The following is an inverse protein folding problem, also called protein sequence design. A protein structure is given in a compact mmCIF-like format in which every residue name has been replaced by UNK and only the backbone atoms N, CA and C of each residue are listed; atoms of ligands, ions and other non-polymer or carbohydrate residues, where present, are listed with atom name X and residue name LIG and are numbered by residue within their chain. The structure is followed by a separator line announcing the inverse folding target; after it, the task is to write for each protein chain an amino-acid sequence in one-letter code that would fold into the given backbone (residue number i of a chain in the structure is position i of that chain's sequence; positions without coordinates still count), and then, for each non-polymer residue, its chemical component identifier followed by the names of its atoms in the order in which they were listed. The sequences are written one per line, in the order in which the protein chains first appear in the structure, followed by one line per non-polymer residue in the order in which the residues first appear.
data_IF_564807597687
#
_entry.id   IF_564807597687
#
_cell.length_a   1.000
_cell.length_b   1.000
_cell.length_c   1.000
_cell.angle_alpha   90.00
_cell.angle_beta   90.00
_cell.angle_gamma   90.00
#
_symmetry.space_group_name_H-M   'P 1'
#
loop_
_entity.id
_entity.type
_entity.pdbx_description
1 polymer ?
#
# COMPACT_ATOMS: atom_id res chain seq x y z
N UNK A 1 -4.41 18.75 9.61
CA UNK A 1 -3.22 18.91 8.73
C UNK A 1 -2.10 20.14 9.38
N UNK A 2 -1.31 19.69 9.86
CA UNK A 2 -0.48 20.84 10.86
C UNK A 2 0.19 22.32 10.26
N UNK A 3 0.11 23.35 10.53
CA UNK A 3 1.14 24.47 9.67
C UNK A 3 2.33 24.57 10.26
N UNK A 4 3.30 25.42 9.78
CA UNK A 4 4.72 25.35 10.14
C UNK A 4 4.87 26.12 11.68
N UNK A 5 3.93 25.65 12.37
CA UNK A 5 3.75 26.11 14.11
C UNK A 5 3.13 24.78 14.54
N UNK A 6 3.26 23.49 14.07
CA UNK A 6 2.60 22.73 15.07
C UNK A 6 1.01 22.61 15.10
N UNK A 7 -0.06 23.83 14.89
CA UNK A 7 -1.46 23.16 15.40
C UNK A 7 -1.94 22.41 14.87
N UNK A 8 -2.80 21.77 15.84
CA UNK A 8 -4.28 20.92 15.17
C UNK A 8 -4.71 21.73 14.55
N UNK A 9 -4.96 21.89 13.06
CA UNK A 9 -5.96 22.91 12.12
C UNK A 9 -7.80 22.03 12.45
N UNK A 10 -8.48 21.08 12.35
CA UNK A 10 -9.38 20.60 12.42
C UNK A 10 -9.27 18.82 12.95
N UNK A 11 -10.25 18.41 13.27
CA UNK A 11 -10.60 17.17 13.96
C UNK A 11 -12.10 17.20 13.70
N UNK A 12 -12.87 15.77 13.82
CA UNK A 12 -14.09 15.71 13.44
C UNK A 12 -14.23 13.79 14.01
N UNK A 13 -15.64 13.60 14.50
CA UNK A 13 -15.84 12.58 14.62
C UNK A 13 -16.27 11.60 13.02
N UNK A 14 -15.78 10.27 12.97
CA UNK A 14 -16.32 9.56 11.64
C UNK A 14 -16.42 8.07 12.39
N UNK A 15 -18.25 8.15 11.86
CA UNK A 15 -18.61 6.49 12.13
C UNK A 15 -20.20 6.93 12.45
N UNK A 16 -20.24 5.67 12.97
CA UNK A 16 -22.19 5.38 12.96
C UNK A 16 -22.37 4.72 14.13
N UNK A 17 -23.11 4.25 14.23
CA UNK A 17 -23.41 3.21 15.77
C UNK A 17 -23.35 1.97 15.80
N UNK A 18 -22.51 1.43 14.54
CA UNK A 18 -21.83 0.05 14.54
C UNK A 18 -20.31 0.24 15.16
N UNK A 19 -19.65 -0.67 14.45
CA UNK A 19 -17.92 -1.22 14.88
C UNK A 19 -17.58 -0.78 13.44
N UNK A 20 -16.79 0.76 13.46
CA UNK A 20 -16.17 0.89 12.25
C UNK A 20 -14.72 1.69 12.29
N UNK A 21 -14.48 1.88 10.98
CA UNK A 21 -12.27 1.62 10.94
C UNK A 21 -11.88 0.46 11.71
N UNK A 22 -12.59 -0.63 12.48
CA UNK A 22 -11.77 -1.90 13.17
C UNK A 22 -13.01 -3.01 12.32
N UNK A 23 -11.57 -3.74 11.87
CA UNK A 23 -12.35 -5.28 11.51
C UNK A 23 -12.53 -6.31 12.50
N UNK A 24 -13.12 -7.03 12.91
CA UNK A 24 -13.88 -7.77 13.92
C UNK A 24 -12.75 -8.86 13.84
N UNK A 25 -11.55 -8.79 14.81
CA UNK A 25 -10.73 -9.68 16.03
C UNK A 25 -11.85 -11.22 16.09
N UNK A 26 -12.98 -11.07 16.08
CA UNK A 26 -13.78 -12.40 16.61
C UNK A 26 -14.40 -12.66 15.18
N UNK A 27 -14.37 -12.51 14.82
CA UNK A 27 -15.01 -13.56 13.40
C UNK A 27 -14.69 -14.17 13.03
N UNK A 28 -15.66 -15.67 12.80
CA UNK A 28 -15.44 -17.03 13.11
C UNK A 28 -14.76 -17.27 11.30
N UNK A 29 -14.28 -17.97 10.97
CA UNK A 29 -13.55 -18.59 9.99
C UNK A 29 -14.65 -18.74 8.80
N UNK A 30 -15.00 -18.39 7.58
CA UNK A 30 -14.01 -17.27 6.54
C UNK A 30 -13.85 -16.19 7.47
N UNK A 31 -12.44 -15.55 7.51
CA UNK A 31 -12.50 -14.29 7.98
C UNK A 31 -11.63 -13.24 7.15
N UNK A 32 -11.51 -12.20 7.51
CA UNK A 32 -10.51 -11.21 6.84
C UNK A 32 -9.25 -10.94 7.16
N UNK A 33 -9.15 -11.03 8.44
CA UNK A 33 -8.22 -11.21 9.45
C UNK A 33 -7.18 -11.73 9.55
N UNK A 34 -6.24 -11.63 8.83
CA UNK A 34 -5.14 -12.82 8.40
C UNK A 34 -3.92 -12.73 9.07
N UNK A 35 -3.55 -11.41 8.72
CA UNK A 35 -1.83 -11.02 9.78
C UNK A 35 -2.57 -10.03 10.78
N UNK A 36 -1.16 -10.01 11.95
CA UNK A 36 -0.97 -9.40 12.56
C UNK A 36 -1.39 -7.52 12.42
N UNK A 37 -2.02 -6.99 12.77
CA UNK A 37 -2.54 -5.69 12.59
C UNK A 37 -3.94 -5.75 11.54
N UNK A 38 -4.23 -6.51 11.25
CA UNK A 38 -4.92 -6.45 9.53
C UNK A 38 -6.44 -6.06 10.03
N UNK A 39 -6.64 -5.98 11.58
CA UNK A 39 -8.05 -5.63 12.17
C UNK A 39 -8.03 -3.96 11.82
N UNK A 40 -6.77 -3.10 11.86
CA UNK A 40 -6.78 -2.03 12.06
C UNK A 40 -6.41 -1.11 10.69
N UNK A 41 -6.71 -1.98 9.60
CA UNK A 41 -6.44 -1.46 8.08
C UNK A 41 -7.00 -0.31 7.63
N UNK A 42 -6.43 0.55 6.55
CA UNK A 42 -7.20 1.71 6.02
C UNK A 42 -6.07 2.36 5.50
N UNK A 43 -6.65 3.17 4.74
CA UNK A 43 -5.68 4.47 3.46
C UNK A 43 -6.53 5.79 3.82
N UNK A 44 -5.28 6.72 3.06
CA UNK A 44 -6.14 7.83 2.93
C UNK A 44 -5.18 8.56 1.63
N UNK A 45 -6.12 9.37 1.16
CA UNK A 45 -5.78 10.03 0.08
C UNK A 45 -6.37 11.64 -0.07
N UNK A 46 -5.35 12.53 -0.65
CA UNK A 46 -6.08 14.19 -0.72
C UNK A 46 -6.30 14.44 -1.91
N UNK A 47 -7.33 15.13 -2.54
CA UNK A 47 -6.92 16.04 -3.28
C UNK A 47 -6.46 17.24 -3.56
N UNK A 48 -5.73 18.22 -4.56
CA UNK A 48 -5.34 19.32 -5.11
C UNK A 48 -6.22 20.19 -3.93
N UNK A 49 -7.54 20.17 -3.26
CA UNK A 49 -8.14 21.31 -2.41
C UNK A 49 -7.64 20.64 -0.96
N UNK A 50 -7.30 19.80 -1.15
CA UNK A 50 -7.05 19.52 0.62
C UNK A 50 -8.09 18.03 1.17
N UNK A 51 -9.02 18.39 0.02
CA UNK A 51 -10.39 17.18 0.58
C UNK A 51 -9.50 15.72 1.24
N UNK A 52 -9.78 15.06 2.02
CA UNK A 52 -9.60 14.02 2.63
C UNK A 52 -10.44 12.63 1.60
N UNK A 53 -10.00 11.73 1.52
CA UNK A 53 -10.44 10.09 0.73
C UNK A 53 -10.10 9.40 1.98
N UNK A 54 -10.47 8.30 2.72
CA UNK A 54 -10.51 7.35 3.68
C UNK A 54 -11.20 6.17 3.04
N UNK A 55 -10.08 4.78 2.78
CA UNK A 55 -10.60 3.62 2.53
C UNK A 55 -10.60 3.02 3.88
N UNK A 56 -11.56 2.03 4.46
CA UNK A 56 -11.90 1.55 5.30
C UNK A 56 -12.79 0.21 5.51
N UNK A 57 -13.41 -0.37 7.02
CA UNK A 57 -14.64 -1.19 7.35
C UNK A 57 -15.57 0.10 7.83
N UNK A 58 -16.71 -0.63 7.55
CA UNK A 58 -18.44 -0.08 8.67
C UNK A 58 -18.67 -1.31 8.64
N UNK A 59 -19.80 -0.93 9.83
CA UNK A 59 -21.07 -2.21 10.44
C UNK A 59 -21.65 -1.31 10.33
N UNK A 60 -21.73 0.23 10.51
CA UNK A 60 -22.31 0.80 10.46
C UNK A 60 -23.84 1.59 8.94
N UNK A 61 -24.60 0.83 9.34
CA UNK A 61 -26.01 1.13 8.66
C UNK A 61 -26.07 2.75 8.45
N UNK A 62 -25.52 3.53 9.47
CA UNK A 62 -25.99 5.11 9.51
C UNK A 62 -24.68 5.60 9.45
N UNK A 63 -23.83 5.13 8.50
CA UNK A 63 -22.09 5.87 8.62
C UNK A 63 -22.58 7.24 8.31
N UNK A 64 -21.91 8.26 8.35
CA UNK A 64 -21.93 9.80 8.09
C UNK A 64 -22.19 9.50 6.37
N UNK A 65 -23.10 10.65 5.56
CA UNK A 65 -22.96 10.88 4.12
C UNK A 65 -22.84 9.14 3.48
N UNK A 66 -23.76 8.35 3.81
CA UNK A 66 -23.54 6.68 2.93
C UNK A 66 -24.53 7.15 1.77
N UNK A 67 -23.57 7.11 0.64
CA UNK A 67 -24.94 7.40 -0.30
C UNK A 67 -25.63 6.02 -1.15
N UNK A 68 -25.57 4.72 -0.57
CA UNK A 68 -26.49 3.56 -0.45
C UNK A 68 -26.65 2.66 0.62
N UNK A 69 -27.57 2.13 0.91
CA UNK A 69 -27.86 1.05 1.77
C UNK A 69 -26.66 0.10 2.26
N UNK A 70 -26.40 -0.23 3.41
CA UNK A 70 -25.37 -1.31 3.44
C UNK A 70 -25.70 -2.27 3.16
N UNK A 71 -24.80 -3.56 2.36
CA UNK A 71 -24.74 -4.11 1.81
C UNK A 71 -25.43 -5.23 2.34
N UNK A 72 -25.15 -5.76 3.31
CA UNK A 72 -26.02 -6.43 4.39
C UNK A 72 -24.51 -8.07 4.78
N UNK A 73 -23.52 -7.67 5.11
CA UNK A 73 -23.11 -8.65 5.28
C UNK A 73 -22.46 -8.32 7.17
N UNK A 74 -21.43 -8.91 7.66
CA UNK A 74 -20.77 -8.67 8.68
C UNK A 74 -20.26 -7.36 9.40
N UNK A 75 -19.50 -6.54 7.91
CA UNK A 75 -18.70 -5.45 7.45
C UNK A 75 -18.93 -5.34 5.90
N UNK A 76 -18.84 -4.09 5.89
CA UNK A 76 -19.13 -3.27 4.21
C UNK A 76 -16.73 -3.09 3.90
N UNK A 77 -16.55 -3.17 3.61
CA UNK A 77 -15.31 -2.20 3.21
C UNK A 77 -15.97 -0.63 2.71
N UNK A 78 -15.31 0.22 3.05
CA UNK A 78 -16.25 2.00 3.34
C UNK A 78 -14.93 2.64 2.59
N UNK A 79 -15.38 3.56 1.34
CA UNK A 79 -14.58 4.62 1.28
C UNK A 79 -15.40 6.24 1.56
N UNK A 80 -15.02 7.02 2.29
CA UNK A 80 -15.12 7.97 2.51
C UNK A 80 -14.83 9.06 2.63
N UNK A 81 -15.66 10.05 1.74
CA UNK A 81 -14.99 11.68 1.37
C UNK A 81 -15.43 12.58 2.29
N UNK A 82 -14.69 13.76 2.77
CA UNK A 82 -14.09 14.37 3.80
C UNK A 82 -14.27 15.90 3.57
N UNK A 83 -14.68 16.97 3.63
CA UNK A 83 -13.81 18.25 3.02
C UNK A 83 -12.92 18.61 3.70
N UNK A 84 -12.05 19.43 3.06
CA UNK A 84 -10.62 19.63 3.60
C UNK A 84 -10.34 20.49 4.95
N UNK A 85 -11.58 21.15 5.65
CA UNK A 85 -12.35 21.59 6.83
C UNK A 85 -12.59 20.76 7.78
N UNK A 86 -13.26 19.40 7.28
CA UNK A 86 -13.35 18.00 8.43
C UNK A 86 -14.73 18.45 8.80
N UNK A 87 -15.53 19.55 8.20
CA UNK A 87 -16.69 19.87 8.77
C UNK A 87 -18.08 19.30 8.29
N UNK A 88 -17.76 18.51 7.13
CA UNK A 88 -18.80 17.23 6.59
C UNK A 88 -18.41 16.64 5.72
N UNK A 89 -18.83 15.20 5.89
CA UNK A 89 -18.52 13.54 4.98
C UNK A 89 -19.55 14.18 3.96
N UNK A 90 -18.83 14.45 2.94
CA UNK A 90 -19.59 15.06 1.36
C UNK A 90 -20.08 13.83 1.02
N UNK A 91 -19.83 12.68 0.92
CA UNK A 91 -20.05 10.97 0.51
C UNK A 91 -19.56 10.00 1.45
N UNK A 92 -19.79 8.51 1.40
CA UNK A 92 -19.30 7.22 1.99
C UNK A 92 -20.10 6.62 0.91
N UNK A 93 -19.59 5.31 0.45
CA UNK A 93 -19.20 4.93 -0.35
C UNK A 93 -19.16 2.85 0.39
N UNK A 94 -20.21 2.04 0.99
CA UNK A 94 -19.97 0.47 0.57
C UNK A 94 -19.12 -0.06 -0.22
N UNK A 95 -18.54 -0.89 0.11
CA UNK A 95 -17.74 -1.86 -1.01
C UNK A 95 -17.88 -3.08 -0.39
N UNK A 96 -19.21 -4.21 -1.20
CA UNK A 96 -18.71 -5.50 -0.85
C UNK A 96 -19.99 -5.80 -1.06
N UNK A 97 -20.39 -7.28 -0.73
CA UNK A 97 -21.91 -8.05 -0.93
C UNK A 97 -22.87 -8.40 0.52
N UNK A 98 -22.63 -9.57 0.49
CA UNK A 98 -23.40 -10.28 1.27
C UNK A 98 -22.81 -11.04 2.47
N UNK A 99 -21.42 -11.26 2.08
CA UNK A 99 -19.84 -11.58 3.31
C UNK A 99 -19.48 -10.71 3.60
N UNK A 100 -18.13 -10.48 4.28
CA UNK A 100 -17.33 -9.71 5.11
C UNK A 100 -16.75 -9.01 4.13
N UNK A 101 -16.46 -7.67 3.81
CA UNK A 101 -15.70 -6.71 3.33
C UNK A 101 -15.06 -5.96 4.03
N UNK A 102 -13.98 -5.41 2.86
CA UNK A 102 -13.11 -4.46 3.89
C UNK A 102 -11.96 -3.68 2.68
N UNK A 103 -11.80 -2.43 2.81
CA UNK A 103 -10.98 -1.50 1.79
C UNK A 103 -9.77 -1.23 2.62
N UNK A 104 -8.53 -1.91 2.45
CA UNK A 104 -7.35 -1.71 2.74
C UNK A 104 -6.67 -0.47 2.18
N UNK A 105 -6.40 0.00 1.37
CA UNK A 105 -5.97 0.75 0.35
C UNK A 105 -6.75 1.75 -0.59
N UNK A 106 -6.37 3.03 -0.65
CA UNK A 106 -6.98 3.76 -2.39
C UNK A 106 -5.82 4.52 -2.83
N UNK A 107 -6.38 4.65 -4.08
CA UNK A 107 -5.22 5.63 -4.69
C UNK A 107 -6.12 6.32 -5.62
N UNK A 108 -5.89 7.50 -5.73
CA UNK A 108 -6.47 8.72 -6.27
C UNK A 108 -5.93 8.44 -7.65
N UNK A 109 -7.29 8.86 -8.87
CA UNK A 109 -6.82 8.93 -10.43
C UNK A 109 -6.72 10.56 -10.63
N UNK A 110 -6.21 10.41 -11.84
CA UNK A 110 -5.78 12.14 -12.09
C UNK A 110 -7.26 12.10 -12.96
N UNK A 111 -8.11 12.07 -12.97
CA UNK A 111 -9.86 11.74 -13.35
C UNK A 111 -10.56 11.90 -11.71
N UNK A 112 -9.83 12.36 -10.53
CA UNK A 112 -10.45 12.67 -9.67
C UNK A 112 -11.64 10.84 -9.26
N UNK A 113 -11.35 9.77 -10.01
CA UNK A 113 -11.55 9.07 -9.41
C UNK A 113 -10.97 8.71 -8.19
N UNK A 114 -11.10 7.23 -7.81
CA UNK A 114 -10.44 6.50 -6.61
C UNK A 114 -10.21 4.72 -7.23
N UNK A 115 -9.10 3.98 -7.28
CA UNK A 115 -8.63 2.64 -7.14
C UNK A 115 -8.79 2.38 -5.48
N UNK A 116 -9.47 1.27 -5.53
CA UNK A 116 -9.65 0.75 -3.95
C UNK A 116 -8.99 -0.80 -4.16
N UNK A 117 -8.25 -1.20 -3.11
CA UNK A 117 -7.81 -2.57 -2.84
C UNK A 117 -8.33 -3.36 -1.53
N UNK A 118 -8.78 -4.79 -1.31
CA UNK A 118 -9.50 -5.07 -0.27
C UNK A 118 -9.79 -6.06 -0.67
N UNK A 119 -10.40 -7.10 0.61
CA UNK A 119 -10.57 -8.68 0.93
C UNK A 119 -12.40 -8.68 1.03
N UNK A 120 -12.82 -9.56 0.44
CA UNK A 120 -14.05 -9.94 0.10
C UNK A 120 -13.96 -11.95 1.04
N UNK A 121 -15.09 -11.88 1.28
CA UNK A 121 -15.92 -13.16 1.41
C UNK A 121 -17.05 -13.18 0.41
N UNK A 122 -17.58 -12.25 -0.19
CA UNK A 122 -18.49 -11.59 -0.71
C UNK A 122 -18.95 -12.59 -1.79
N UNK A 123 -19.75 -13.61 -2.18
CA UNK A 123 -20.05 -14.64 -3.41
C UNK A 123 -20.64 -13.51 -4.14
N UNK A 124 -20.88 -11.96 -4.26
CA UNK A 124 -21.65 -11.35 -5.21
C UNK A 124 -21.30 -9.96 -4.78
N UNK A 125 -20.26 -9.89 -5.05
CA UNK A 125 -19.40 -8.40 -4.90
C UNK A 125 -20.04 -7.53 -6.08
N UNK A 126 -20.43 -6.25 -5.64
CA UNK A 126 -21.17 -5.35 -6.54
C UNK A 126 -20.25 -4.63 -7.46
N UNK A 127 -20.77 -4.49 -8.95
CA UNK A 127 -19.72 -4.20 -10.11
C UNK A 127 -19.05 -5.37 -10.67
N UNK A 128 -18.73 -6.42 -9.85
CA UNK A 128 -17.79 -7.65 -10.41
C UNK A 128 -18.20 -8.10 -11.82
N UNK A 129 -19.52 -7.86 -12.39
CA UNK A 129 -20.06 -8.78 -13.63
C UNK A 129 -19.39 -8.55 -14.75
N UNK A 130 -18.87 -6.73 -14.68
CA UNK A 130 -17.83 -6.38 -15.62
C UNK A 130 -16.60 -6.25 -15.60
N UNK A 131 -16.15 -6.92 -14.73
CA UNK A 131 -14.30 -7.23 -14.13
C UNK A 131 -13.99 -8.43 -14.36
N UNK A 132 -12.73 -8.07 -14.28
CA UNK A 132 -11.71 -9.20 -14.61
C UNK A 132 -11.90 -10.75 -14.59
N UNK A 133 -12.92 -10.99 -13.12
CA UNK A 133 -13.36 -11.94 -12.93
C UNK A 133 -14.63 -11.87 -12.02
N UNK A 134 -15.55 -12.12 -12.37
CA UNK A 134 -17.01 -11.68 -12.38
C UNK A 134 -17.63 -12.71 -10.64
N UNK A 135 -16.87 -13.77 -10.91
CA UNK A 135 -16.93 -14.60 -9.55
C UNK A 135 -15.95 -15.03 -8.63
N UNK A 136 -16.16 -15.16 -7.08
CA UNK A 136 -15.04 -15.58 -6.44
C UNK A 136 -14.12 -16.94 -6.63
N UNK A 137 -12.68 -16.84 -6.69
CA UNK A 137 -11.96 -17.90 -6.51
C UNK A 137 -12.30 -18.77 -5.12
N UNK A 138 -12.37 -18.39 -4.16
CA UNK A 138 -12.88 -18.91 -3.17
C UNK A 138 -13.51 -18.30 -1.86
N UNK A 139 -12.96 -19.01 -0.61
CA UNK A 139 -13.64 -18.43 0.55
C UNK A 139 -13.66 -17.11 0.79
N UNK A 140 -11.91 -16.59 0.62
CA UNK A 140 -11.76 -15.35 1.02
C UNK A 140 -10.71 -15.26 -0.09
N UNK A 141 -11.09 -13.51 -0.75
CA UNK A 141 -10.22 -13.30 -2.09
C UNK A 141 -10.32 -11.88 -2.00
N UNK A 142 -9.31 -11.57 -2.61
CA UNK A 142 -8.87 -9.88 -3.24
C UNK A 142 -10.10 -9.36 -3.85
N UNK A 143 -10.32 -7.77 -4.04
CA UNK A 143 -10.89 -7.22 -4.96
C UNK A 143 -10.23 -6.03 -5.52
N UNK A 144 -10.70 -5.72 -6.57
CA UNK A 144 -10.37 -4.24 -6.71
C UNK A 144 -11.02 -3.71 -7.35
N UNK A 145 -11.63 -2.36 -6.72
CA UNK A 145 -12.82 -1.37 -7.31
C UNK A 145 -12.31 -0.06 -7.92
N UNK A 146 -13.14 0.44 -8.85
CA UNK A 146 -13.27 1.93 -9.13
C UNK A 146 -14.27 2.86 -8.94
N UNK A 147 -14.15 3.86 -8.02
CA UNK A 147 -15.24 5.07 -7.52
C UNK A 147 -14.99 5.93 -8.27
N UNK A 148 -15.93 6.75 -8.94
CA UNK A 148 -16.16 8.01 -9.68
C UNK A 148 -15.62 8.87 -8.50
N UNK A 149 -15.16 10.39 -8.95
CA UNK A 149 -14.94 11.42 -7.99
C UNK A 149 -15.90 11.53 -7.15
N UNK A 150 -17.34 11.66 -7.35
CA UNK A 150 -18.32 11.09 -6.75
C UNK A 150 -18.83 10.68 -5.68
N UNK A 151 -17.60 9.45 -5.28
CA UNK A 151 -18.10 8.19 -4.67
C UNK A 151 -18.68 6.73 -5.30
N UNK A 152 -19.65 7.34 -6.67
CA UNK A 152 -19.90 6.09 -7.04
C UNK A 152 -18.93 5.12 -7.43
N UNK A 153 -19.78 3.62 -6.87
CA UNK A 153 -19.06 2.44 -7.55
C UNK A 153 -19.21 2.43 -9.23
N UNK A 154 -18.04 2.61 -10.09
CA UNK A 154 -18.54 2.25 -11.29
C UNK A 154 -18.05 1.06 -12.32
N UNK A 155 -16.70 0.22 -11.36
CA UNK A 155 -16.64 -1.45 -11.66
C UNK A 155 -16.33 -2.22 -10.47
N UNK A 156 -15.68 -3.18 -10.34
CA UNK A 156 -15.20 -3.78 -9.59
C UNK A 156 -14.31 -5.41 -10.07
N UNK A 157 -13.23 -5.89 -9.34
CA UNK A 157 -13.04 -7.25 -9.72
C UNK A 157 -13.00 -7.96 -8.77
N UNK A 158 -13.32 -9.46 -8.71
CA UNK A 158 -12.39 -10.18 -7.62
C UNK A 158 -10.70 -10.65 -8.06
N UNK A 159 -9.80 -10.88 -7.39
CA UNK A 159 -8.49 -11.20 -7.56
C UNK A 159 -8.11 -12.15 -6.37
N UNK A 160 -8.47 -14.13 -6.97
CA UNK A 160 -8.05 -14.91 -6.47
C UNK A 160 -8.03 -15.93 -6.63
N UNK A 161 -7.86 -17.54 -6.35
CA UNK A 161 -7.91 -18.62 -6.57
C UNK A 161 -9.05 -19.32 -5.44
N UNK A 162 -8.68 -20.95 -5.51
CA UNK A 162 -9.41 -21.44 -4.68
C UNK A 162 -8.88 -21.62 -2.91
N UNK A 163 -7.79 -20.91 -3.14
CA UNK A 163 -7.26 -20.54 -1.47
C UNK A 163 -7.56 -19.44 -1.21
N UNK A 164 -6.77 -19.19 0.15
CA UNK A 164 -6.75 -17.86 0.48
C UNK A 164 -6.41 -16.68 -0.20
N UNK A 165 -6.79 -15.59 -0.78
CA UNK A 165 -5.93 -14.82 -1.22
C UNK A 165 -6.60 -13.35 -0.63
N UNK A 166 -5.98 -12.02 -0.52
CA UNK A 166 -6.45 -11.09 0.04
C UNK A 166 -5.35 -9.51 -0.92
N UNK A 167 -6.06 -8.74 -1.35
CA UNK A 167 -5.71 -7.76 -2.17
C UNK A 167 -4.93 -6.64 -1.18
N UNK A 168 -4.15 -6.14 -0.91
CA UNK A 168 -3.33 -5.21 0.35
C UNK A 168 -3.52 -3.58 -0.21
N UNK A 169 -2.64 -3.95 -1.63
CA UNK A 169 -2.31 -2.25 -2.29
C UNK A 169 -2.73 -2.34 -3.89
N UNK A 170 -3.44 -1.70 -4.17
CA UNK A 170 -3.33 -1.02 -4.92
C UNK A 170 -2.63 0.20 -5.97
N UNK A 171 -1.78 -0.10 -6.93
CA UNK A 171 -1.40 1.70 -7.51
C UNK A 171 -1.19 1.04 -9.07
N UNK A 172 -1.30 2.64 -9.30
CA UNK A 172 -1.12 3.39 -10.88
C UNK A 172 0.13 2.96 -10.94
N UNK A 173 0.50 2.39 -12.56
CA UNK A 173 1.92 2.26 -13.07
C UNK A 173 1.36 2.38 -14.46
N UNK A 174 3.26 2.48 -15.09
CA UNK A 174 3.16 2.42 -16.05
C UNK A 174 2.68 1.48 -16.95
N UNK A 175 1.49 1.30 -18.07
CA UNK A 175 1.04 0.31 -19.20
C UNK A 175 -0.35 -0.69 -18.04
N UNK A 176 -0.62 0.26 -16.73
CA UNK A 176 -1.17 -0.95 -16.01
C UNK A 176 -2.08 -0.65 -14.49
N UNK A 177 -2.39 -1.31 -13.55
CA UNK A 177 -2.85 -1.40 -12.67
C UNK A 177 -1.67 -2.31 -11.89
N UNK A 178 -0.73 -2.44 -10.59
CA UNK A 178 -0.38 -3.04 -9.77
C UNK A 178 -1.07 -3.71 -8.77
N UNK A 179 -1.55 -4.85 -8.19
CA UNK A 179 -2.04 -4.63 -7.27
C UNK A 179 -1.26 -6.18 -6.16
N UNK A 180 -0.64 -5.16 -4.64
CA UNK A 180 0.42 -6.04 -3.83
C UNK A 180 -0.86 -7.01 -3.20
N UNK A 181 -0.33 -8.29 -2.60
CA UNK A 181 -1.35 -9.12 -2.20
C UNK A 181 -0.56 -10.31 -1.53
N UNK A 182 -1.14 -11.54 -1.04
CA UNK A 182 -1.47 -12.59 -0.45
C UNK A 182 -1.78 -13.71 -1.26
N UNK A 183 -1.50 -14.60 -0.98
CA UNK A 183 -1.96 -16.10 -1.58
C UNK A 183 -1.23 -17.03 -0.28
N UNK A 184 -2.38 -17.83 -0.40
CA UNK A 184 -2.21 -19.42 0.01
C UNK A 184 -2.14 -20.50 -0.86
N UNK A 185 -2.44 -20.19 -2.07
CA UNK A 185 -2.33 -21.38 -3.03
C UNK A 185 -0.66 -21.25 -3.87
N UNK A 186 -0.76 -22.49 -4.33
CA UNK A 186 0.88 -22.81 -4.26
C UNK A 186 1.11 -22.44 -5.99
N UNK A 187 0.29 -22.20 -6.64
CA UNK A 187 1.18 -21.88 -8.11
C UNK A 187 -0.57 -20.36 -8.05
N UNK A 188 -0.08 -18.93 -8.10
CA UNK A 188 -0.61 -18.10 -8.74
C UNK A 188 -1.02 -18.21 -9.96
N UNK A 189 -2.48 -17.68 -10.34
CA UNK A 189 -2.52 -17.69 -11.89
C UNK A 189 -1.64 -16.61 -12.70
N UNK A 190 -0.98 -16.77 -13.80
CA UNK A 190 -0.27 -16.04 -14.53
C UNK A 190 1.11 -15.93 -13.95
N UNK A 191 1.53 -15.99 -13.00
CA UNK A 191 2.77 -16.18 -12.34
C UNK A 191 4.04 -16.51 -13.34
N UNK A 192 4.31 -15.17 -14.03
CA UNK A 192 5.88 -15.71 -15.02
C UNK A 192 7.24 -15.74 -14.15
N UNK A 193 7.41 -16.65 -14.62
CA UNK A 193 8.63 -17.39 -14.36
C UNK A 193 10.10 -16.90 -14.83
N UNK A 194 9.85 -16.14 -15.94
CA UNK A 194 10.74 -14.96 -16.36
C UNK A 194 10.85 -13.76 -15.74
N UNK A 195 10.20 -13.42 -14.57
CA UNK A 195 10.51 -12.46 -13.53
C UNK A 195 11.03 -12.76 -12.69
N UNK A 196 10.88 -11.97 -11.70
CA UNK A 196 11.50 -12.20 -10.64
C UNK A 196 10.83 -13.25 -9.24
N UNK A 197 10.76 -14.26 -9.22
CA UNK A 197 9.98 -15.48 -8.33
C UNK A 197 10.20 -16.61 -7.43
N UNK A 198 9.88 -16.85 -6.77
CA UNK A 198 9.67 -17.67 -5.82
C UNK A 198 8.60 -18.46 -5.69
N UNK A 199 9.20 -19.93 -6.18
CA UNK A 199 8.26 -20.80 -6.50
C UNK A 199 7.51 -21.25 -4.86
N UNK A 200 6.04 -21.09 -4.63
CA UNK A 200 5.34 -20.99 -3.74
C UNK A 200 5.68 -19.84 -2.73
N UNK A 201 5.80 -18.50 -3.33
CA UNK A 201 5.49 -17.45 -2.87
C UNK A 201 4.43 -17.17 -2.53
N UNK A 202 4.10 -16.62 -1.56
CA UNK A 202 2.87 -16.39 -0.58
C UNK A 202 2.51 -14.79 -0.55
N UNK A 203 3.15 -14.24 -1.36
CA UNK A 203 2.88 -12.52 -1.73
C UNK A 203 2.95 -12.78 -2.86
N UNK A 204 2.11 -11.98 -3.92
CA UNK A 204 2.10 -11.78 -5.20
C UNK A 204 2.07 -10.20 -5.50
N UNK A 205 2.35 -10.16 -6.87
CA UNK A 205 2.24 -8.80 -7.15
C UNK A 205 1.62 -9.24 -8.87
N UNK A 206 0.14 -8.78 -9.03
CA UNK A 206 -0.48 -8.88 -10.26
C UNK A 206 -0.66 -7.62 -10.61
N UNK A 207 -0.34 -7.48 -12.31
CA UNK A 207 -0.79 -6.75 -12.78
C UNK A 207 -2.42 -6.74 -13.64
N UNK A 208 -3.29 -5.62 -13.35
CA UNK A 208 -4.62 -5.59 -14.00
C UNK A 208 -4.31 -4.59 -15.07
N UNK A 209 -5.35 -4.56 -16.40
CA UNK A 209 -5.25 -3.53 -17.25
C UNK A 209 -6.07 -2.52 -16.33
N UNK A 210 -5.83 -0.95 -17.36
CA UNK A 210 -6.76 0.18 -16.39
C UNK A 210 -8.02 -0.11 -16.80
N UNK A 211 -8.59 -0.61 -17.62
CA UNK A 211 -10.06 -0.98 -17.48
C UNK A 211 -10.79 -1.82 -16.68
N UNK A 212 -9.84 -2.20 -16.08
CA UNK A 212 -9.95 -4.01 -15.15
C UNK A 212 -10.53 -4.93 -15.89
N UNK A 213 -11.01 -5.13 -17.30
CA UNK A 213 -10.90 -6.08 -17.83
C UNK A 213 -10.04 -7.73 -18.20
N UNK A 214 -9.05 -7.23 -18.20
CA UNK A 214 -8.10 -7.98 -17.99
C UNK A 214 -6.46 -7.94 -16.79
N UNK A 215 -6.20 -8.78 -16.78
CA UNK A 215 -4.53 -9.51 -16.19
C UNK A 215 -3.77 -9.34 -17.43
N UNK A 216 -2.45 -8.62 -17.06
CA UNK A 216 -1.13 -8.55 -17.33
C UNK A 216 -0.76 -9.59 -17.08
N UNK A 217 1.10 -9.36 -16.61
CA UNK A 217 2.11 -10.06 -16.01
C UNK A 217 2.08 -10.16 -14.81
N UNK A 218 1.85 -11.28 -13.68
CA UNK A 218 1.79 -11.48 -12.06
C UNK A 218 3.42 -12.33 -11.54
N UNK A 219 3.76 -12.08 -10.61
CA UNK A 219 4.65 -12.11 -10.06
C UNK A 219 4.53 -12.93 -8.57
N UNK A 220 5.19 -13.52 -8.13
CA UNK A 220 4.69 -14.11 -7.01
C UNK A 220 6.57 -14.05 -5.99
N UNK A 221 6.41 -13.77 -5.20
CA UNK A 221 7.72 -13.39 -3.92
C UNK A 221 7.35 -14.34 -2.38
N UNK A 222 8.51 -14.69 -1.65
CA UNK A 222 8.41 -15.34 -0.32
C UNK A 222 9.54 -15.66 -0.19
N UNK A 223 9.03 -16.79 0.83
CA UNK A 223 10.15 -17.89 1.42
C UNK A 223 10.04 -19.14 0.51
N UNK A 224 8.77 -19.41 -0.22
CA UNK A 224 8.39 -20.65 -0.52
C UNK A 224 7.68 -21.43 0.49
N UNK A 225 7.53 -20.93 1.44
CA UNK A 225 6.45 -21.72 2.63
C UNK A 225 5.23 -22.05 2.50
N UNK A 226 4.59 -22.79 2.99
CA UNK A 226 3.14 -22.67 2.78
C UNK A 226 2.33 -21.75 3.99
N UNK A 227 2.99 -21.07 4.71
CA UNK A 227 2.23 -19.94 5.94
C UNK A 227 2.52 -18.35 4.46
N UNK A 228 2.45 -17.33 4.94
CA UNK A 228 2.26 -15.73 4.60
C UNK A 228 3.58 -16.08 5.18
N UNK A 229 4.43 -14.61 4.28
CA UNK A 229 5.90 -14.22 5.21
C UNK A 229 5.76 -12.93 5.81
N UNK A 230 5.05 -11.83 5.28
CA UNK A 230 4.47 -10.60 5.84
C UNK A 230 3.42 -9.81 5.69
N UNK A 231 2.67 -9.15 6.64
CA UNK A 231 1.65 -8.47 6.76
C UNK A 231 2.31 -7.14 5.83
N UNK A 232 1.92 -6.69 4.81
CA UNK A 232 1.75 -5.84 4.20
C UNK A 232 1.68 -4.72 4.50
N UNK A 233 2.66 -3.90 4.37
CA UNK A 233 2.30 -2.49 5.61
C UNK A 233 2.33 -0.90 4.41
N UNK A 234 3.61 -1.03 3.19
CA UNK A 234 3.68 -0.28 2.35
C UNK A 234 3.61 -0.68 0.67
N UNK A 235 2.92 -0.30 -0.27
CA UNK A 235 3.27 -0.39 -1.79
C UNK A 235 3.49 0.44 -2.39
N UNK A 236 4.64 1.03 -3.00
CA UNK A 236 5.01 2.45 -3.97
C UNK A 236 5.74 1.94 -5.24
N UNK A 237 4.82 2.66 -6.58
CA UNK A 237 5.73 2.69 -7.08
C UNK A 237 5.85 3.82 -8.39
N UNK A 238 6.79 3.81 -8.74
CA UNK A 238 6.79 5.00 -9.66
C UNK A 238 6.66 5.17 -10.84
N UNK A 239 7.33 5.88 -11.32
CA UNK A 239 6.79 6.95 -12.78
C UNK A 239 7.54 5.57 -13.67
N UNK A 240 8.69 5.57 -13.60
CA UNK A 240 9.31 3.86 -14.87
C UNK A 240 8.80 2.80 -14.10
N UNK A 241 7.74 2.28 -13.09
CA UNK A 241 7.44 0.98 -13.01
C UNK A 241 8.13 0.61 -12.11
N UNK A 242 8.98 0.90 -11.31
CA UNK A 242 9.68 0.34 -10.25
C UNK A 242 8.74 0.29 -9.05
N UNK A 243 8.75 -0.63 -8.83
CA UNK A 243 8.07 -1.11 -7.18
C UNK A 243 8.90 -1.08 -5.80
N UNK A 244 8.44 -0.64 -4.93
CA UNK A 244 9.16 -1.03 -3.54
C UNK A 244 7.56 -1.33 -2.53
N UNK A 245 8.35 -1.82 -1.60
CA UNK A 245 7.59 -2.19 -0.71
C UNK A 245 8.40 -2.97 0.60
N UNK A 246 7.38 -2.81 1.39
CA UNK A 246 7.69 -3.04 2.85
C UNK A 246 6.20 -3.79 3.88
N UNK A 247 7.05 -4.77 4.44
CA UNK A 247 6.02 -5.72 5.50
C UNK A 247 6.32 -6.11 6.41
N UNK A 248 5.86 -6.34 7.61
CA UNK A 248 6.41 -6.81 8.84
C UNK A 248 5.90 -8.64 8.36
N UNK A 249 6.81 -9.24 9.37
CA UNK A 249 6.09 -10.78 9.97
C UNK A 249 7.18 -11.29 11.39
N UNK A 250 6.48 -11.90 11.97
CA UNK A 250 6.98 -12.44 13.86
C UNK A 250 5.92 -13.04 14.08
N UNK A 251 6.25 -13.52 15.31
CA UNK A 251 6.06 -14.36 16.01
C UNK A 251 4.63 -13.94 16.42
N UNK A 252 4.00 -12.76 16.66
CA UNK A 252 3.08 -12.15 17.03
C UNK A 252 1.58 -12.65 15.96
N UNK A 253 2.24 -13.04 14.93
CA UNK A 253 1.54 -13.18 13.58
C UNK A 253 0.41 -14.71 13.82
N UNK A 254 -0.86 -14.69 14.10
CA UNK A 254 -2.19 -15.33 14.22
C UNK A 254 -1.70 -16.68 13.29
N UNK A 255 -1.33 -16.39 11.99
CA UNK A 255 -1.28 -17.15 11.20
C UNK A 255 0.28 -18.13 11.02
N UNK A 256 1.17 -17.68 11.65
CA UNK A 256 2.73 -18.10 11.90
C UNK A 256 3.22 -17.05 10.61
N UNK A 257 3.02 -16.21 10.11
CA UNK A 257 4.07 -15.38 9.21
C UNK A 257 5.09 -15.01 9.73
N UNK A 258 6.43 -15.07 9.14
CA UNK A 258 7.42 -14.65 9.52
C UNK A 258 8.49 -14.40 8.39
N UNK A 259 9.48 -13.29 8.62
CA UNK A 259 10.58 -13.23 7.43
C UNK A 259 11.90 -13.97 7.75
N UNK A 260 11.90 -15.40 7.59
CA UNK A 260 12.65 -16.48 7.82
C UNK A 260 12.62 -17.11 6.46
N UNK A 261 13.75 -16.91 5.86
CA UNK A 261 14.01 -17.28 4.26
C UNK A 261 13.31 -16.42 3.44
N UNK A 262 13.38 -15.06 3.19
CA UNK A 262 13.19 -14.44 2.14
C UNK A 262 14.49 -14.10 1.99
N UNK A 263 14.54 -13.51 0.36
CA UNK A 263 15.52 -13.40 -0.43
C UNK A 263 15.82 -11.74 0.21
N UNK A 264 17.91 -12.27 0.19
CA UNK A 264 18.66 -10.36 0.65
C UNK A 264 19.41 -10.29 -0.66
N UNK A 265 19.03 -8.83 -1.01
CA UNK A 265 20.54 -8.64 -2.05
C UNK A 265 22.24 -8.60 -1.09
N UNK A 266 22.85 -8.65 -1.55
CA UNK A 266 24.43 -8.17 -1.83
C UNK A 266 24.43 -7.20 -0.43
N UNK A 267 23.99 -5.98 -1.39
CA UNK A 267 24.19 -4.96 -0.09
C UNK A 267 23.08 -4.23 0.72
N UNK A 268 22.55 -5.61 1.39
CA UNK A 268 21.20 -5.36 2.28
C UNK A 268 21.63 -4.74 3.48
N UNK A 269 20.78 -3.66 4.30
CA UNK A 269 21.59 -3.20 5.15
C UNK A 269 21.87 -4.27 6.71
N UNK A 270 20.67 -5.16 6.65
CA UNK A 270 20.56 -6.20 7.11
C UNK A 270 19.90 -7.21 6.73
N UNK A 271 21.08 -8.55 6.66
CA UNK A 271 21.17 -9.62 5.78
C UNK A 271 20.42 -10.76 6.34
N UNK A 272 20.26 -10.92 7.59
CA UNK A 272 20.16 -11.79 8.72
C UNK A 272 18.70 -11.26 9.34
N UNK A 273 17.87 -12.09 9.46
CA UNK A 273 16.59 -11.83 10.83
C UNK A 273 16.25 -13.23 11.62
N UNK A 274 16.03 -13.00 12.79
CA UNK A 274 15.62 -13.99 13.70
C UNK A 274 13.75 -14.71 13.65
N UNK A 275 13.24 -13.82 12.20
CA UNK A 275 12.02 -14.21 12.08
C UNK A 275 11.18 -12.96 12.22
N UNK A 276 11.21 -12.18 12.93
CA UNK A 276 10.34 -11.09 13.62
C UNK A 276 11.21 -9.94 13.32
N UNK A 277 11.17 -9.67 12.03
CA UNK A 277 12.21 -8.66 11.39
C UNK A 277 10.62 -7.56 10.59
N UNK A 278 11.02 -6.59 10.01
CA UNK A 278 10.18 -5.68 8.69
C UNK A 278 11.19 -6.37 7.59
N UNK A 279 10.26 -6.62 6.47
CA UNK A 279 10.92 -6.68 5.03
C UNK A 279 10.79 -5.50 4.13
N UNK A 280 12.19 -5.06 3.55
CA UNK A 280 11.97 -4.05 2.47
C UNK A 280 12.39 -4.07 1.41
N UNK A 281 11.99 -4.57 0.30
CA UNK A 281 12.21 -5.11 -1.21
C UNK A 281 11.90 -3.63 -2.43
N UNK A 282 12.86 -3.42 -3.23
CA UNK A 282 12.36 -3.18 -4.60
C UNK A 282 12.50 -4.13 -5.46
N UNK A 283 11.64 -4.00 -6.78
CA UNK A 283 11.62 -4.47 -7.90
C UNK A 283 12.21 -3.51 -9.33
N UNK A 284 12.82 -3.75 -9.98
CA UNK A 284 12.42 -3.04 -11.23
C UNK A 284 11.49 -3.45 -12.00
N UNK A 285 10.93 -2.47 -12.75
CA UNK A 285 9.86 -2.12 -13.70
C UNK A 285 9.92 -3.57 -14.65
N UNK A 286 8.67 -3.87 -14.37
CA UNK A 286 7.90 -5.35 -14.84
C UNK A 286 7.94 -6.61 -13.87
N UNK A 287 8.38 -6.09 -12.44
CA UNK A 287 9.38 -6.90 -11.54
C UNK A 287 10.05 -8.00 -11.98
N UNK A 288 11.00 -7.20 -12.92
CA UNK A 288 12.00 -8.22 -13.63
C UNK A 288 13.15 -8.77 -12.87
N UNK A 289 13.35 -7.87 -12.02
CA UNK A 289 15.08 -7.77 -10.97
C UNK A 289 14.61 -7.54 -9.67
N UNK A 290 15.41 -8.31 -9.14
CA UNK A 290 15.17 -7.96 -7.41
C UNK A 290 16.43 -7.13 -6.85
N UNK A 291 16.31 -5.70 -7.04
CA UNK A 291 17.38 -4.84 -6.98
C UNK A 291 17.73 -4.27 -5.63
N UNK A 292 16.89 -4.79 -4.84
CA UNK A 292 17.02 -4.12 -3.33
C UNK A 292 16.24 -5.44 -2.19
N UNK A 293 17.12 -5.92 -1.39
CA UNK A 293 16.32 -6.27 -0.41
C UNK A 293 17.08 -6.39 0.53
N UNK A 294 16.28 -6.55 1.92
CA UNK A 294 17.00 -6.07 3.49
C UNK A 294 15.81 -6.60 4.20
N UNK A 295 16.22 -6.87 5.43
CA UNK A 295 15.63 -6.79 6.80
C UNK A 295 15.40 -5.61 7.36
N UNK A 296 14.97 -5.34 8.33
CA UNK A 296 15.10 -4.23 9.45
C UNK A 296 14.41 -4.62 10.71
N UNK A 297 14.77 -4.41 12.01
CA UNK A 297 14.58 -4.48 13.09
C UNK A 297 15.68 -5.18 14.01
N UNK A 298 14.97 -5.06 14.90
CA UNK A 298 15.70 -5.51 16.25
C UNK A 298 15.99 -7.13 16.78
N UNK A 299 16.54 -8.18 17.60
CA UNK A 299 16.79 -8.95 18.16
C UNK A 299 15.70 -8.82 19.13
N UNK A 300 14.51 -7.98 19.12
CA UNK A 300 13.67 -7.76 20.38
C UNK A 300 12.32 -7.86 19.84
N UNK A 301 11.26 -7.81 20.18
CA UNK A 301 9.90 -8.05 19.71
C UNK A 301 9.14 -7.40 19.49
N UNK A 302 10.03 -6.49 18.14
CA UNK A 302 9.47 -5.41 17.35
C UNK A 302 8.40 -5.65 15.76
N UNK A 303 7.28 -4.84 15.80
CA UNK A 303 6.16 -5.16 15.05
C UNK A 303 5.08 -3.77 14.76
N UNK A 304 4.11 -4.05 13.65
CA UNK A 304 3.02 -2.78 13.93
C UNK A 304 1.68 -3.17 14.51
N UNK A 305 1.05 -2.69 15.15
CA UNK A 305 -0.01 -2.41 15.49
C UNK A 305 -1.10 -2.33 14.71
N UNK A 306 -1.00 -2.36 13.16
CA UNK A 306 -1.72 -2.24 12.06
C UNK A 306 -1.08 -0.67 11.41
N UNK A 307 -2.54 0.00 10.76
CA UNK A 307 -2.20 0.71 10.13
C UNK A 307 -1.05 0.48 8.53
N UNK A 308 -1.00 1.62 7.68
CA UNK A 308 -0.43 1.86 5.92
C UNK A 308 0.41 2.71 6.86
N UNK A 309 2.01 2.03 6.06
CA UNK A 309 2.72 3.18 5.79
C UNK A 309 3.06 3.27 4.62
N UNK A 310 4.38 4.47 4.19
CA UNK A 310 3.67 5.11 2.67
C UNK A 310 5.15 4.99 2.45
N UNK A 311 4.99 4.88 0.99
CA UNK A 311 6.77 5.67 -0.05
C UNK A 311 5.64 6.81 -0.11
N UNK A 312 6.80 7.57 -0.67
CA UNK A 312 6.73 8.51 -1.53
C UNK A 312 7.09 8.46 -3.05
N UNK A 313 6.63 9.84 -3.91
CA UNK A 313 6.85 9.30 -5.04
C UNK A 313 8.69 8.78 -5.73
N UNK A 314 9.30 9.00 -4.87
CA UNK A 314 10.60 8.58 -4.78
C UNK A 314 11.26 7.31 -4.44
N UNK A 315 9.92 6.52 -3.93
CA UNK A 315 10.39 5.64 -3.41
C UNK A 315 11.29 5.45 -1.90
N UNK A 316 11.07 6.76 -1.20
CA UNK A 316 11.34 6.84 -0.07
C UNK A 316 9.90 6.72 1.00
N UNK A 317 10.18 5.38 1.92
CA UNK A 317 9.73 4.69 2.76
C UNK A 317 9.58 5.52 4.05
N UNK A 318 8.33 5.98 4.67
CA UNK A 318 8.31 6.81 5.69
C UNK A 318 7.08 5.68 6.57
N UNK A 319 7.85 5.28 8.12
CA UNK A 319 7.49 4.08 8.75
C UNK A 319 7.58 4.33 10.24
N UNK A 320 6.48 3.83 10.84
CA UNK A 320 6.51 3.66 12.48
C UNK A 320 6.31 2.52 12.81
N UNK A 321 7.00 2.31 13.54
CA UNK A 321 6.47 0.56 14.70
C UNK A 321 7.03 0.92 15.79
N UNK A 322 5.98 -0.36 16.28
CA UNK A 322 6.47 -0.43 17.74
C UNK A 322 8.26 -0.96 17.93
N UNK A 323 9.03 -0.52 18.66
CA UNK A 323 10.25 -0.90 19.12
C UNK A 323 10.31 -1.37 20.56
N UNK A 324 10.62 -2.68 20.71
CA UNK A 324 10.31 -3.38 22.05
C UNK A 324 11.38 -3.81 22.55
N UNK A 325 11.94 -3.00 23.84
CA UNK A 325 13.18 -3.33 24.61
C UNK A 325 12.64 -5.11 25.17
N UNK A 326 13.83 -6.29 25.32
CA UNK A 326 13.93 -6.90 26.14
C UNK A 326 15.13 -6.57 27.17
N UNK A 327 14.98 -6.44 28.44
CA UNK A 327 16.28 -6.40 29.48
C UNK A 327 17.43 -6.26 29.02
N UNK A 328 18.30 -4.51 28.80
CA UNK A 328 19.56 -4.94 28.10
C UNK A 328 19.46 -4.34 26.86
N UNK A 329 18.52 -3.49 26.23
CA UNK A 329 18.14 -2.67 25.36
C UNK A 329 19.00 -1.95 24.04
N UNK A 330 18.48 -3.12 22.97
CA UNK A 330 19.26 -3.00 21.69
C UNK A 330 18.41 -1.96 20.98
N UNK A 331 19.12 -0.74 20.30
CA UNK A 331 18.76 -0.27 19.23
C UNK A 331 17.97 -0.44 17.88
N UNK A 332 17.36 0.00 17.68
CA UNK A 332 16.86 -0.17 16.11
C UNK A 332 17.88 0.69 15.40
N UNK A 333 18.37 -0.76 14.43
CA UNK A 333 19.32 -0.20 13.54
C UNK A 333 19.58 0.85 13.00
N UNK A 334 20.65 2.20 13.21
CA UNK A 334 20.99 2.91 12.86
C UNK A 334 21.05 2.94 11.13
N UNK A 335 20.67 3.23 10.08
CA UNK A 335 21.21 2.98 8.83
C UNK A 335 22.43 3.87 8.58
N UNK A 336 23.31 3.49 7.59
CA UNK A 336 24.54 4.86 7.28
C UNK A 336 23.90 5.94 6.61
N UNK A 337 24.59 6.64 7.50
CA UNK A 337 24.45 8.35 6.92
C UNK A 337 23.34 8.89 7.85
N UNK A 338 22.37 8.24 8.84
CA UNK A 338 21.88 8.80 9.77
C UNK A 338 21.98 9.63 10.71
N UNK A 339 21.48 11.31 10.45
CA UNK A 339 22.31 11.95 10.97
C UNK A 339 20.92 12.80 12.17
N UNK A 340 20.21 12.11 12.23
CA UNK A 340 18.90 12.85 12.90
C UNK A 340 18.40 11.61 13.65
N UNK A 341 18.10 11.42 14.98
CA UNK A 341 17.97 10.42 16.19
C UNK A 341 17.27 10.86 17.08
N UNK A 342 16.37 10.50 17.98
CA UNK A 342 16.04 10.55 19.23
C UNK A 342 17.39 9.72 19.68
N UNK A 343 18.13 10.21 21.32
CA UNK A 343 18.95 9.45 21.48
C UNK A 343 18.36 8.97 23.14
N UNK A 344 17.27 9.44 23.57
CA UNK A 344 16.38 9.06 24.73
C UNK A 344 15.45 7.98 24.34
N UNK A 345 15.42 7.11 24.83
CA UNK A 345 14.31 6.06 24.73
C UNK A 345 13.16 6.61 26.12
N UNK A 346 12.38 7.02 26.14
CA UNK A 346 11.38 7.51 27.70
C UNK A 346 10.75 6.33 27.98
N UNK A 347 10.85 5.18 27.26
CA UNK A 347 9.89 4.08 27.84
C UNK A 347 10.30 2.92 28.27
N UNK A 348 9.89 1.90 29.65
CA UNK A 348 10.32 0.95 29.92
C UNK A 348 10.00 -0.47 29.35
N UNK A 349 9.70 -0.49 28.05
CA UNK A 349 9.45 -1.21 27.24
C UNK A 349 9.48 -1.07 25.71
N UNK A 350 8.10 -1.05 25.53
CA UNK A 350 8.41 -0.42 23.97
C UNK A 350 7.94 0.86 24.10
N UNK A 351 8.81 1.69 22.69
CA UNK A 351 8.67 3.18 22.43
C UNK A 351 8.20 2.72 20.52
N UNK A 352 7.80 4.24 19.89
CA UNK A 352 7.51 4.00 18.72
C UNK A 352 8.62 4.56 17.98
N UNK A 353 9.24 3.96 17.36
CA UNK A 353 10.50 4.15 16.32
C UNK A 353 9.79 4.69 14.98
N UNK A 354 10.39 5.54 14.57
CA UNK A 354 9.87 6.38 13.50
C UNK A 354 10.90 6.68 12.13
N UNK A 355 10.87 6.44 11.28
CA UNK A 355 11.94 6.56 9.88
C UNK A 355 11.52 6.66 9.06
N UNK A 356 12.37 6.88 8.33
CA UNK A 356 12.15 6.63 6.68
C UNK A 356 13.79 6.30 5.71
N UNK A 357 13.22 5.48 4.48
CA UNK A 357 14.30 4.68 4.28
C UNK A 357 13.94 5.16 2.79
N UNK A 358 15.39 5.41 1.52
CA UNK A 358 15.69 5.29 0.96
C UNK A 358 15.64 4.64 -0.36
N UNK A 359 15.12 3.61 -0.80
CA UNK A 359 15.38 2.59 -1.84
C UNK A 359 16.24 2.71 -2.92
N UNK A 360 16.35 4.50 -3.28
CA UNK A 360 16.34 4.42 -4.46
C UNK A 360 18.21 4.97 -4.46
N UNK A 361 18.55 3.39 -4.31
CA UNK A 361 20.31 3.19 -4.82
C UNK A 361 20.46 3.91 -5.80
N UNK A 362 21.01 4.36 -6.65
CA UNK A 362 21.53 4.75 -7.98
C UNK A 362 20.49 4.87 -9.25
N UNK A 363 19.03 5.85 -8.94
CA UNK A 363 19.59 6.80 -10.32
C UNK A 363 21.14 6.96 -10.30
N UNK A 364 21.61 6.71 -11.21
CA UNK A 364 22.97 7.57 -11.80
C UNK A 364 22.65 9.28 -12.18
N UNK A 365 23.15 9.95 -11.53
CA UNK A 365 22.35 11.44 -12.00
C UNK A 365 22.66 11.00 -13.47
N UNK A 366 21.74 11.06 -14.12
CA UNK A 366 21.68 11.56 -15.36
C UNK A 366 22.38 13.42 -15.43
N UNK A 367 23.83 12.89 -16.59
CA UNK A 367 25.08 13.69 -16.56
C UNK A 367 24.31 14.95 -16.44
N UNK A 368 25.42 15.97 -15.18
CA UNK A 368 24.69 17.80 -14.68
C UNK A 368 23.98 17.99 -15.94
N UNK A 369 23.93 18.14 -16.75
CA UNK A 369 22.71 18.34 -17.81
C UNK A 369 21.54 17.79 -18.22
N UNK A 370 21.02 16.70 -17.16
CA UNK A 370 19.75 15.78 -17.77
C UNK A 370 18.56 15.99 -16.39
N UNK A 371 17.95 17.09 -16.46
CA UNK A 371 16.61 16.90 -15.34
C UNK A 371 15.72 16.09 -16.06
N UNK A 372 15.10 14.93 -15.19
CA UNK A 372 14.05 13.94 -15.47
C UNK A 372 12.82 14.56 -14.78
N UNK A 373 12.13 15.01 -15.49
CA UNK A 373 10.38 15.58 -14.70
C UNK A 373 9.30 14.66 -15.07
N UNK A 374 8.57 14.55 -14.48
CA UNK A 374 7.14 13.26 -14.76
C UNK A 374 6.40 14.64 -15.28
N UNK A 375 5.78 14.22 -15.93
CA UNK A 375 4.41 14.83 -16.79
C UNK A 375 3.90 15.57 -16.03
N UNK A 376 3.67 15.34 -14.93
CA UNK A 376 2.85 16.09 -14.19
C UNK A 376 3.66 17.02 -13.10
N UNK A 377 4.89 16.88 -12.93
CA UNK A 377 6.00 17.97 -12.26
C UNK A 377 5.54 19.36 -12.27
N UNK A 378 5.92 20.04 -11.09
CA UNK A 378 5.67 21.39 -11.82
C UNK A 378 6.32 22.05 -11.85
N UNK A 379 6.12 23.17 -13.49
CA UNK A 379 6.81 23.85 -13.97
C UNK A 379 8.42 23.96 -13.82
N UNK A 380 9.35 23.42 -14.01
CA UNK A 380 10.72 23.57 -13.41
C UNK A 380 11.59 24.60 -14.41
N UNK A 381 11.90 25.93 -13.84
CA UNK A 381 12.85 26.85 -14.89
C UNK A 381 13.93 25.89 -15.13
N UNK A 382 14.44 25.64 -16.15
CA UNK A 382 15.86 24.92 -16.85
C UNK A 382 16.88 26.08 -16.78
N UNK A 383 18.09 26.06 -16.18
CA UNK A 383 19.11 27.22 -16.36
C UNK A 383 20.29 26.67 -16.35
N UNK A 384 20.96 27.23 -17.15
CA UNK A 384 22.57 26.34 -17.52
C UNK A 384 23.07 27.54 -18.01
N UNK A 385 24.14 27.29 -18.29
CA UNK A 385 25.39 28.03 -19.24
C UNK A 385 26.31 27.05 -20.42
N UNK A 386 26.47 27.81 -21.04
CA UNK A 386 25.98 29.04 -21.79
C UNK A 386 24.16 29.16 -22.69
N UNK A 387 24.31 30.33 -22.68
CA UNK A 387 22.86 30.94 -23.31
C UNK A 387 22.87 30.53 -24.76
N UNK A 388 22.40 29.24 -25.03
CA UNK A 388 22.22 28.79 -26.26
C UNK A 388 22.15 27.25 -26.42
N UNK A 389 21.31 26.46 -25.27
CA UNK A 389 21.22 25.32 -25.56
C UNK A 389 20.01 24.75 -26.33
N UNK A 390 19.64 23.69 -27.13
CA UNK A 390 18.39 23.55 -27.93
C UNK A 390 17.29 22.46 -27.28
N UNK A 391 16.52 23.28 -26.76
CA UNK A 391 15.37 22.72 -25.89
C UNK A 391 14.15 22.23 -26.78
N UNK A 392 13.96 20.92 -26.77
CA UNK A 392 12.86 19.83 -27.62
C UNK A 392 12.39 19.18 -27.15
N UNK A 393 11.17 19.17 -27.16
CA UNK A 393 9.92 18.29 -26.57
C UNK A 393 8.69 18.45 -26.32
N UNK A 394 7.35 17.63 -26.14
CA UNK A 394 6.28 17.94 -26.03
C UNK A 394 6.20 19.23 -23.78
N UNK A 395 5.59 19.99 -24.38
CA UNK A 395 5.21 20.79 -23.13
C UNK A 395 6.28 21.60 -23.06
N UNK A 396 7.28 21.86 -23.74
CA UNK A 396 8.78 23.22 -23.80
C UNK A 396 8.04 24.12 -24.27
N UNK A 397 7.90 25.52 -24.14
CA UNK A 397 7.57 26.64 -23.77
C UNK A 397 8.64 27.73 -23.53
N UNK A 398 9.27 28.59 -25.09
CA UNK A 398 9.88 29.63 -24.48
C UNK A 398 9.56 30.73 -24.69
N UNK A 399 10.21 31.78 -24.11
CA UNK A 399 9.70 33.30 -24.90
C UNK A 399 11.33 34.13 -25.00
N UNK A 400 11.65 34.58 -25.72
CA UNK A 400 12.57 35.47 -26.17
C UNK A 400 12.73 36.73 -25.82
N UNK A 401 12.14 37.13 -24.64
CA UNK A 401 12.22 38.20 -23.56
C UNK A 401 12.69 38.03 -22.50
N UNK A 402 12.86 35.82 -22.22
CA UNK A 402 13.25 35.82 -20.78
C UNK A 402 14.84 35.20 -20.85
N UNK A 403 15.75 35.40 -22.05
CA UNK A 403 16.58 34.89 -21.81
C UNK A 403 17.30 33.43 -23.18
#
# INVERSE_FOLDING_TARGET
MAQARGGLRASTYLGGTGTDGLLDAAAPAPCLRHNYGDAFRGDLALDPQGNVYVASVTSSANFPGLTATYLGGPSDGLVASLDSSFSQVRWATPLGGTGADAAYSLQREDTGGLLVAGGTTSPNLAGATGGYRAAPGGDVDGFVARLSAGGVLTQSTYLGTSSYDQAYFVRSAPGGLLVLGQTLSPAWPGADTARYHTAHGQQFIQQLAPDLLSAGYATVFGSGRSTTDISPTAFGVDCYGRMALAGWGGGLDPNGGNTTGLATTPNALQSTTDGQDFYLMQLSDGARVLDYATYFGTSADDHVDGASSRFDANLTLYQAMCACDQPGGQSIPLPPGATTYAPHNGAAHCNNAAFKFALTAGSSPAGADTLSLCAQAPRVRLSGSPAGGVWTGPGVTGSVAAG
#
